data_IF_627422917770
#
_entry.id   IF_627422917770
#
_cell.length_a   1.000
_cell.length_b   1.000
_cell.length_c   1.000
_cell.angle_alpha   90.00
_cell.angle_beta   90.00
_cell.angle_gamma   90.00
#
_symmetry.space_group_name_H-M   'P 1'
#
loop_
_entity.id
_entity.type
_entity.pdbx_description
1 polymer ?
#
# COMPACT_ATOMS: atom_id res chain seq x y z
N UNK A 1 -9.90 16.45 37.42
CA UNK A 1 -8.83 16.34 36.33
C UNK A 1 -9.67 16.25 34.95
N UNK A 2 -9.48 16.88 34.08
CA UNK A 2 -10.32 16.15 32.66
C UNK A 2 -10.27 14.97 32.21
N UNK A 3 -10.58 14.17 32.10
CA UNK A 3 -10.56 12.84 31.58
C UNK A 3 -10.54 13.59 29.90
N UNK A 4 -9.73 13.09 29.24
CA UNK A 4 -9.76 13.47 27.67
C UNK A 4 -10.57 12.52 27.38
N UNK A 5 -11.73 13.30 26.94
CA UNK A 5 -12.69 12.31 26.30
C UNK A 5 -12.22 11.26 24.55
N UNK A 6 -12.39 10.32 24.97
CA UNK A 6 -12.76 9.43 24.03
C UNK A 6 -11.98 9.73 22.26
N UNK A 7 -10.56 10.35 21.99
CA UNK A 7 -10.49 10.84 20.89
C UNK A 7 -11.37 10.18 19.74
N UNK A 8 -11.96 11.64 18.83
CA UNK A 8 -12.88 11.43 17.69
C UNK A 8 -12.62 10.33 16.78
N UNK A 9 -11.30 9.92 16.68
CA UNK A 9 -10.41 8.54 15.57
C UNK A 9 -11.30 7.51 16.46
N UNK A 10 -11.48 7.57 17.22
CA UNK A 10 -12.24 6.15 18.17
C UNK A 10 -13.48 6.12 18.46
N UNK A 11 -13.86 7.36 18.18
CA UNK A 11 -15.80 7.32 18.26
C UNK A 11 -16.35 7.26 16.55
N UNK A 12 -15.83 7.76 16.01
CA UNK A 12 -16.00 7.94 14.52
C UNK A 12 -15.79 6.78 13.69
N UNK A 13 -16.96 6.39 12.59
CA UNK A 13 -16.72 5.69 12.08
C UNK A 13 -15.30 5.44 10.76
N UNK A 14 -14.94 4.79 10.54
CA UNK A 14 -13.88 4.65 10.18
C UNK A 14 -13.20 4.47 8.29
N UNK A 15 -14.52 4.42 7.93
CA UNK A 15 -15.28 3.84 6.50
C UNK A 15 -14.69 5.29 5.46
N UNK A 16 -14.74 6.69 6.19
CA UNK A 16 -14.72 8.30 5.53
C UNK A 16 -13.06 7.95 5.46
N UNK A 17 -12.46 7.77 6.29
CA UNK A 17 -11.05 8.10 6.50
C UNK A 17 -10.38 7.54 5.86
N UNK A 18 -10.60 6.42 5.92
CA UNK A 18 -10.10 4.87 5.09
C UNK A 18 -9.88 4.98 3.36
N UNK A 19 -11.24 5.49 3.03
CA UNK A 19 -11.42 6.17 1.81
C UNK A 19 -10.37 7.37 1.36
N UNK A 20 -10.73 8.30 2.51
CA UNK A 20 -9.44 9.53 1.91
C UNK A 20 -8.65 8.88 2.04
N UNK A 21 -8.00 8.11 3.00
CA UNK A 21 -6.23 7.71 2.49
C UNK A 21 -5.95 6.79 1.50
N UNK A 22 -6.97 6.08 0.85
CA UNK A 22 -7.09 5.52 -0.28
C UNK A 22 -7.22 6.25 -1.40
N UNK A 23 -7.95 7.06 -1.66
CA UNK A 23 -8.22 8.22 -2.74
C UNK A 23 -6.85 8.95 -2.90
N UNK A 24 -5.85 9.33 -1.78
CA UNK A 24 -5.02 10.59 -1.60
C UNK A 24 -3.71 9.57 -1.71
N UNK A 25 -3.99 8.51 -2.15
CA UNK A 25 -3.01 7.42 -2.48
C UNK A 25 -1.66 7.49 -1.29
N UNK A 26 -2.22 7.30 0.03
CA UNK A 26 -1.07 7.31 1.08
C UNK A 26 -0.53 6.04 1.28
N UNK A 27 -1.01 4.89 0.97
CA UNK A 27 -0.98 3.80 0.82
C UNK A 27 -1.86 2.81 1.73
N UNK A 28 -1.54 2.09 2.91
CA UNK A 28 -2.51 1.00 2.98
C UNK A 28 -3.02 1.52 4.53
N UNK A 29 -4.27 1.94 4.87
CA UNK A 29 -5.40 2.28 5.64
C UNK A 29 -4.57 2.08 7.14
N UNK A 30 -4.15 0.74 7.46
CA UNK A 30 -3.81 0.17 9.00
C UNK A 30 -3.02 0.68 9.33
N UNK A 31 -1.73 0.82 8.43
CA UNK A 31 -0.13 1.50 8.61
C UNK A 31 -0.12 2.83 9.15
N UNK A 32 -0.75 3.17 8.22
CA UNK A 32 -1.13 5.03 8.30
C UNK A 32 -1.61 5.08 8.87
N UNK A 33 -2.58 4.65 9.48
CA UNK A 33 -3.84 4.76 10.93
C UNK A 33 -3.12 4.53 12.03
N UNK A 34 -1.68 3.98 11.87
CA UNK A 34 -0.85 3.39 13.27
C UNK A 34 -0.22 4.75 13.31
N UNK A 35 0.35 5.21 12.51
CA UNK A 35 1.08 6.59 12.51
C UNK A 35 0.70 7.73 13.42
N UNK A 36 -1.00 7.69 13.66
CA UNK A 36 -1.51 8.57 14.28
C UNK A 36 -1.17 8.86 15.93
N UNK A 37 -1.28 10.00 16.57
CA UNK A 37 -0.86 10.34 17.89
C UNK A 37 -1.89 9.42 19.07
N UNK A 38 -2.91 9.25 18.84
CA UNK A 38 -4.24 8.44 19.08
C UNK A 38 -4.32 7.22 18.07
N UNK A 39 -3.78 6.09 17.80
CA UNK A 39 -4.19 4.97 17.00
C UNK A 39 -5.21 4.54 17.20
N UNK A 40 -6.08 4.43 16.12
CA UNK A 40 -7.14 3.26 16.05
C UNK A 40 -7.44 1.87 16.29
N UNK A 41 -7.88 1.49 17.20
CA UNK A 41 -7.35 -0.40 17.17
C UNK A 41 -7.56 -0.78 15.48
N UNK A 42 -6.10 -1.53 15.18
CA UNK A 42 -6.45 -2.17 13.96
C UNK A 42 -7.66 -3.42 13.04
N UNK A 43 -8.09 -3.60 14.44
CA UNK A 43 -9.51 -4.66 14.03
C UNK A 43 -10.83 -3.51 13.23
N UNK A 44 -10.78 -2.14 14.26
CA UNK A 44 -11.77 -1.31 13.75
C UNK A 44 -11.77 -0.64 12.44
N UNK A 45 -10.22 -0.62 11.76
CA UNK A 45 -9.96 -0.28 11.05
C UNK A 45 -10.03 -1.07 9.41
N UNK A 46 -9.42 -2.56 10.05
CA UNK A 46 -9.93 -3.76 9.16
C UNK A 46 -12.00 -3.74 9.02
N UNK A 47 -12.62 -3.70 9.65
CA UNK A 47 -13.95 -3.87 10.13
C UNK A 47 -14.58 -2.66 8.82
N UNK A 48 -14.09 -1.48 9.05
CA UNK A 48 -14.43 -0.32 7.87
C UNK A 48 -13.79 -0.53 6.56
N UNK A 49 -12.61 -1.65 6.01
CA UNK A 49 -12.41 -1.49 4.91
C UNK A 49 -13.12 -2.90 4.61
N UNK A 50 -13.58 -3.74 5.34
CA UNK A 50 -14.22 -5.08 5.12
C UNK A 50 -15.83 -4.37 4.43
N UNK A 51 -16.74 -3.59 5.26
CA UNK A 51 -17.77 -2.78 5.47
C UNK A 51 -17.53 -1.88 3.54
N UNK A 52 -16.39 -1.40 3.64
CA UNK A 52 -16.22 -0.28 2.19
C UNK A 52 -16.04 -1.73 0.57
N UNK A 53 -15.59 -2.48 1.36
CA UNK A 53 -15.36 -4.06 0.13
C UNK A 53 -16.82 -4.79 0.10
N UNK A 54 -17.44 -4.81 1.15
CA UNK A 54 -19.35 -5.35 0.89
C UNK A 54 -19.83 -4.56 -0.03
N UNK A 55 -20.01 -3.11 -0.14
CA UNK A 55 -20.99 -2.01 -1.03
C UNK A 55 -20.16 -1.75 -2.11
N UNK A 56 -18.63 -2.62 -1.90
CA UNK A 56 -18.00 -2.18 -3.90
C UNK A 56 -17.13 -0.84 -4.13
N UNK A 57 -17.05 -0.27 -2.79
CA UNK A 57 -16.39 1.29 -2.40
C UNK A 57 -15.48 1.20 -3.26
N UNK A 58 -14.52 -0.17 -2.48
CA UNK A 58 -13.24 -0.48 -2.62
C UNK A 58 -12.72 -1.74 -3.51
N UNK A 59 -11.89 -1.48 -4.49
CA UNK A 59 -11.48 -3.14 -4.53
C UNK A 59 -10.69 -4.06 -3.91
N UNK A 60 -10.77 -5.23 -3.90
CA UNK A 60 -9.92 -6.16 -2.96
C UNK A 60 -8.09 -5.77 -3.59
N UNK A 61 -7.35 -5.32 -2.70
CA UNK A 61 -5.83 -5.06 -2.64
C UNK A 61 -5.40 -5.87 -3.35
N UNK A 62 -5.61 -6.79 -4.47
CA UNK A 62 -4.50 -7.42 -5.21
C UNK A 62 -3.24 -6.90 -5.89
N UNK A 63 -1.82 -6.92 -4.95
CA UNK A 63 -0.97 -6.65 -5.64
C UNK A 63 -0.73 -4.99 -5.40
N UNK A 64 0.84 -4.48 -5.01
CA UNK A 64 0.92 -2.92 -4.78
C UNK A 64 1.03 -2.16 -6.15
N UNK A 65 0.30 -1.31 -6.31
CA UNK A 65 -0.09 -0.17 -7.16
C UNK A 65 1.40 0.36 -7.49
N UNK A 66 3.10 0.05 -7.89
CA UNK A 66 3.59 0.55 -8.29
C UNK A 66 3.40 1.07 -9.18
N UNK A 67 3.09 2.49 -9.36
CA UNK A 67 2.97 2.91 -10.15
C UNK A 67 3.40 4.59 -10.60
N UNK A 68 5.07 4.73 -9.99
CA UNK A 68 5.40 5.96 -10.61
C UNK A 68 7.13 5.20 -10.87
N UNK A 69 6.97 4.98 -12.05
CA UNK A 69 8.21 4.65 -13.16
C UNK A 69 9.78 4.97 -12.61
N UNK A 70 9.75 3.45 -13.00
CA UNK A 70 10.90 2.82 -12.98
C UNK A 70 11.51 2.14 -13.83
N UNK A 71 11.78 2.63 -14.91
CA UNK A 71 12.23 1.74 -16.48
C UNK A 71 13.65 1.02 -16.01
N UNK A 72 13.85 -0.02 -15.64
CA UNK A 72 15.45 -0.68 -15.32
C UNK A 72 15.77 -1.42 -16.01
N UNK A 73 16.35 -1.26 -17.14
CA UNK A 73 17.48 -2.08 -17.63
C UNK A 73 17.67 -3.49 -17.62
N UNK A 74 16.87 -4.13 -18.82
CA UNK A 74 17.12 -5.26 -19.33
C UNK A 74 19.10 -5.38 -19.60
N UNK A 75 19.53 -5.58 -18.76
CA UNK A 75 21.23 -5.85 -19.15
C UNK A 75 21.51 -6.97 -19.98
N UNK A 76 21.63 -6.56 -21.17
CA UNK A 76 22.30 -7.22 -22.14
C UNK A 76 23.70 -7.41 -22.12
N UNK A 77 23.78 -8.26 -21.03
CA UNK A 77 25.01 -8.65 -21.26
C UNK A 77 25.85 -9.94 -22.18
N UNK A 78 26.73 -8.76 -23.40
CA UNK A 78 27.45 -9.14 -24.43
C UNK A 78 27.99 -10.48 -24.20
N UNK A 79 27.30 -11.64 -24.76
CA UNK A 79 27.99 -12.67 -25.01
C UNK A 79 28.91 -12.36 -26.24
N UNK A 80 29.91 -11.72 -26.10
CA UNK A 80 31.30 -12.04 -26.82
C UNK A 80 32.00 -12.28 -25.89
N UNK A 81 32.62 -13.92 -27.13
CA UNK A 81 33.75 -14.38 -26.59
C UNK A 81 34.06 -15.74 -27.19
N UNK A 82 33.18 -16.42 -27.49
CA UNK A 82 33.06 -17.88 -27.80
C UNK A 82 33.51 -18.36 -28.88
N UNK A 83 33.43 -17.62 -30.30
CA UNK A 83 33.59 -17.40 -31.48
C UNK A 83 34.72 -17.40 -32.65
N UNK A 84 35.84 -17.48 -31.71
CA UNK A 84 36.52 -16.78 -32.57
C UNK A 84 38.30 -17.96 -32.70
N UNK A 85 38.08 -19.23 -31.83
CA UNK A 85 38.88 -20.30 -31.91
C UNK A 85 39.02 -21.99 -32.01
N UNK A 86 37.71 -21.39 -33.73
CA UNK A 86 37.92 -22.61 -34.15
C UNK A 86 38.02 -22.31 -35.71
N UNK A 87 38.57 -20.91 -35.82
CA UNK A 87 39.06 -21.33 -37.03
C UNK A 87 40.99 -21.60 -37.32
N UNK A 88 41.33 -22.03 -36.46
CA UNK A 88 42.79 -22.48 -36.72
C UNK A 88 42.81 -23.87 -36.38
N UNK A 89 42.57 -24.52 -36.70
CA UNK A 89 42.87 -26.60 -37.41
C UNK A 89 42.06 -26.37 -37.96
#
# INVERSE_FOLDING_TARGET
MAAHDVPELQRTPLEEVCLQVLNLELGDPVAFLAEALDPPEALAVNNALALLHSIEAIQPTTAPTHQRGEAEAKQQGHQAGKQQQQQQQ
#
